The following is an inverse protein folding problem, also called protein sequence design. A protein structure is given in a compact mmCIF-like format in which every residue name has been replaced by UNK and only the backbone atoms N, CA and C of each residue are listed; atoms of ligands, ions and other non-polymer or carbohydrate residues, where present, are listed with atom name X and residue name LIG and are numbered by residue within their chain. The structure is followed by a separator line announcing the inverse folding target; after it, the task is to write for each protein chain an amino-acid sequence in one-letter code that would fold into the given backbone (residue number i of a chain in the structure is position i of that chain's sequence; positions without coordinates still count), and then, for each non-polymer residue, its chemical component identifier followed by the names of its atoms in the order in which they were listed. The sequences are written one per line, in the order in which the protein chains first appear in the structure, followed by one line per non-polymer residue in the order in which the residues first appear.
data_IF_470048852887
#
_entry.id   IF_470048852887
#
_cell.length_a   1.000
_cell.length_b   1.000
_cell.length_c   1.000
_cell.angle_alpha   90.00
_cell.angle_beta   90.00
_cell.angle_gamma   90.00
#
_symmetry.space_group_name_H-M   'P 1'
#
loop_
_entity.id
_entity.type
_entity.pdbx_description
1 polymer ?
#
# COMPACT_ATOMS: atom_id res chain seq x y z
N UNK A 1 16.92 8.60 8.27
CA UNK A 1 16.32 7.93 7.20
C UNK A 1 15.84 8.93 5.86
N UNK A 2 16.08 8.94 4.18
CA UNK A 2 15.53 9.29 3.70
C UNK A 2 14.64 8.81 2.78
N UNK A 3 13.58 9.06 1.88
CA UNK A 3 12.64 8.12 1.43
C UNK A 3 11.85 9.31 0.76
N UNK A 4 10.45 8.40 0.69
CA UNK A 4 9.57 9.69 -0.53
C UNK A 4 7.99 8.91 -0.27
N UNK A 5 7.19 9.75 0.06
CA UNK A 5 5.57 9.73 0.36
C UNK A 5 4.78 8.96 -1.50
N UNK A 6 4.29 7.91 -0.82
CA UNK A 6 3.69 7.25 -2.08
C UNK A 6 2.41 6.81 -1.64
N UNK A 7 1.43 6.85 -2.98
CA UNK A 7 0.02 6.11 -2.19
C UNK A 7 -0.20 4.91 -1.04
N UNK A 8 -1.20 4.50 -0.58
CA UNK A 8 -1.12 3.42 0.39
C UNK A 8 -1.77 2.20 -1.08
N UNK A 9 -1.39 1.72 -1.64
CA UNK A 9 -1.84 0.46 -2.78
C UNK A 9 -2.82 -0.55 -1.43
N UNK A 10 -2.79 -0.15 -0.82
CA UNK A 10 -4.17 -1.14 -0.26
C UNK A 10 -5.31 -0.71 -0.35
N UNK A 11 -5.56 0.81 -0.54
CA UNK A 11 -6.68 1.45 -0.35
C UNK A 11 -6.61 2.04 -1.54
N UNK A 12 -5.72 2.04 -2.84
CA UNK A 12 -5.46 2.68 -4.20
C UNK A 12 -5.97 1.40 -5.12
N UNK A 13 -6.54 2.27 -6.20
CA UNK A 13 -7.10 1.36 -7.04
C UNK A 13 -7.35 2.36 -8.42
N UNK A 14 -6.39 1.65 -9.24
CA UNK A 14 -5.91 2.06 -10.99
C UNK A 14 -7.52 1.46 -11.33
N UNK A 15 -7.90 2.16 -12.33
CA UNK A 15 -9.05 2.33 -12.94
C UNK A 15 -8.75 1.92 -14.65
N UNK A 16 -8.07 0.93 -15.28
CA UNK A 16 -8.39 0.97 -16.63
C UNK A 16 -9.54 0.66 -17.39
N UNK A 17 -9.95 0.71 -18.77
CA UNK A 17 -10.72 0.15 -19.75
C UNK A 17 -10.86 -0.80 -20.23
N UNK A 18 -11.85 -1.81 -19.33
CA UNK A 18 -11.39 -3.32 -20.24
C UNK A 18 -11.79 -3.94 -21.53
N UNK A 19 -12.21 -2.22 -22.64
CA UNK A 19 -12.73 -2.24 -23.57
C UNK A 19 -11.78 -1.22 -24.57
N UNK A 20 -12.21 -1.56 -25.31
CA UNK A 20 -11.39 -0.50 -26.75
C UNK A 20 -12.25 0.55 -27.07
N UNK A 21 -12.36 2.00 -26.91
CA UNK A 21 -13.87 2.92 -27.77
C UNK A 21 -13.64 4.26 -27.52
N UNK A 22 -14.52 4.75 -27.65
CA UNK A 22 -13.83 6.25 -27.21
C UNK A 22 -14.92 7.10 -26.17
N UNK A 23 -14.35 8.04 -25.37
CA UNK A 23 -14.45 8.14 -24.16
C UNK A 23 -16.20 9.46 -24.34
N UNK A 24 -17.15 9.09 -24.06
CA UNK A 24 -18.60 10.23 -24.35
C UNK A 24 -18.19 11.48 -23.42
N UNK A 25 -18.29 11.00 -22.37
CA UNK A 25 -18.24 12.00 -21.39
C UNK A 25 -17.58 11.45 -19.67
N UNK A 26 -16.85 12.50 -19.29
CA UNK A 26 -16.47 12.28 -17.68
C UNK A 26 -17.19 13.06 -16.71
N UNK A 27 -17.83 11.90 -15.78
CA UNK A 27 -18.64 12.72 -15.12
C UNK A 27 -18.15 13.13 -13.39
N UNK A 28 -16.61 12.75 -13.19
CA UNK A 28 -15.56 13.34 -12.14
C UNK A 28 -14.24 13.75 -12.55
N UNK A 29 -13.81 14.59 -11.71
CA UNK A 29 -12.68 14.91 -11.88
C UNK A 29 -11.90 15.45 -10.63
N UNK A 30 -10.29 15.20 -10.77
CA UNK A 30 -9.48 15.40 -9.76
C UNK A 30 -9.69 16.03 -8.13
N UNK A 31 -9.74 15.77 -7.07
CA UNK A 31 -10.10 16.16 -6.29
C UNK A 31 -12.12 16.11 -5.75
N UNK A 32 -12.44 15.09 -6.74
CA UNK A 32 -13.51 14.84 -6.26
C UNK A 32 -13.52 13.61 -5.52
N UNK A 33 -14.34 13.21 -4.38
CA UNK A 33 -14.88 12.01 -3.58
C UNK A 33 -16.04 11.19 -4.07
N UNK A 34 -15.70 10.18 -4.54
CA UNK A 34 -16.37 8.88 -5.12
C UNK A 34 -16.98 7.99 -4.13
N UNK A 35 -18.12 6.94 -4.02
CA UNK A 35 -18.02 5.62 -3.24
C UNK A 35 -18.37 4.66 -4.39
N UNK A 36 -17.82 3.45 -4.04
CA UNK A 36 -18.43 2.15 -4.61
C UNK A 36 -19.01 2.18 -5.64
N UNK A 37 -19.07 1.59 -6.54
CA UNK A 37 -19.40 1.45 -8.00
C UNK A 37 -20.14 2.91 -8.40
N UNK A 38 -19.36 4.49 -7.93
CA UNK A 38 -20.22 5.25 -8.75
C UNK A 38 -19.06 5.55 -10.08
N UNK A 39 -19.97 5.92 -11.11
CA UNK A 39 -19.39 6.57 -12.54
C UNK A 39 -18.91 7.31 -12.78
N UNK A 40 -17.57 7.01 -13.51
CA UNK A 40 -16.61 7.81 -13.24
C UNK A 40 -16.67 8.62 -14.76
N UNK A 41 -16.62 7.51 -16.04
CA UNK A 41 -16.29 7.82 -17.25
C UNK A 41 -17.66 7.47 -17.90
N UNK A 42 -17.95 8.03 -18.89
CA UNK A 42 -18.61 6.49 -19.95
C UNK A 42 -18.16 6.73 -21.44
N UNK A 43 -17.96 5.06 -21.67
CA UNK A 43 -16.91 4.89 -23.21
C UNK A 43 -17.85 4.33 -24.12
N UNK A 44 -18.17 4.44 -25.08
CA UNK A 44 -18.91 4.27 -26.47
C UNK A 44 -17.69 2.38 -26.62
N UNK A 45 -18.49 1.50 -26.17
CA UNK A 45 -17.61 0.38 -26.53
C UNK A 45 -18.65 -0.65 -27.49
N UNK A 46 -18.27 -0.68 -28.81
CA UNK A 46 -18.79 -1.74 -29.61
C UNK A 46 -18.54 -3.66 -28.96
N UNK A 47 -17.87 -3.67 -28.52
CA UNK A 47 -17.35 -5.07 -27.85
C UNK A 47 -18.58 -5.18 -26.68
N UNK A 48 -18.97 -4.27 -25.71
CA UNK A 48 -19.65 -4.44 -24.23
C UNK A 48 -21.04 -4.64 -25.38
N UNK A 49 -21.33 -3.85 -26.47
CA UNK A 49 -22.47 -3.81 -26.77
C UNK A 49 -22.58 -5.49 -27.64
N UNK A 50 -21.52 -5.93 -27.72
CA UNK A 50 -21.75 -7.11 -28.51
C UNK A 50 -21.94 -8.32 -27.47
N UNK A 51 -21.11 -8.06 -26.26
CA UNK A 51 -21.52 -8.98 -25.37
C UNK A 51 -23.16 -9.18 -24.60
N UNK A 52 -23.62 -7.94 -24.43
CA UNK A 52 -25.00 -7.63 -24.39
C UNK A 52 -25.97 -8.65 -25.40
N UNK A 53 -25.67 -7.92 -26.61
CA UNK A 53 -26.56 -8.59 -27.29
C UNK A 53 -26.46 -10.58 -27.29
N UNK A 54 -24.90 -10.96 -27.14
CA UNK A 54 -24.82 -12.13 -27.04
C UNK A 54 -25.60 -12.39 -25.94
N UNK A 55 -25.70 -11.90 -25.13
CA UNK A 55 -27.04 -12.32 -23.41
C UNK A 55 -27.98 -12.08 -23.82
N UNK A 56 -28.56 -11.85 -24.64
CA UNK A 56 -29.73 -11.34 -25.07
C UNK A 56 -30.27 -12.25 -25.87
N UNK A 57 -29.24 -12.86 -27.07
CA UNK A 57 -30.09 -13.75 -27.84
C UNK A 57 -29.84 -15.09 -27.01
N UNK A 58 -29.14 -15.40 -26.09
CA UNK A 58 -29.01 -16.55 -25.21
C UNK A 58 -29.93 -16.69 -24.52
N UNK A 59 -30.45 -15.78 -23.79
CA UNK A 59 -31.99 -15.46 -23.04
C UNK A 59 -33.04 -15.63 -23.91
N UNK A 60 -33.02 -15.91 -25.21
CA UNK A 60 -34.09 -15.88 -26.16
C UNK A 60 -34.25 -17.28 -26.62
N UNK A 61 -33.12 -17.59 -26.81
CA UNK A 61 -32.68 -19.27 -27.05
C UNK A 61 -33.22 -20.37 -26.34
N UNK A 62 -33.04 -20.12 -24.84
CA UNK A 62 -33.13 -20.66 -23.84
C UNK A 62 -34.78 -20.88 -23.57
N UNK A 63 -35.99 -19.89 -23.76
CA UNK A 63 -36.85 -19.81 -23.16
C UNK A 63 -37.49 -20.33 -24.44
N UNK A 64 -36.59 -19.59 -25.68
CA UNK A 64 -37.57 -21.06 -26.81
C UNK A 64 -37.09 -22.29 -26.85
N UNK A 65 -36.20 -23.07 -25.90
CA UNK A 65 -36.31 -24.28 -25.64
C UNK A 65 -37.06 -25.01 -24.35
N UNK A 66 -36.86 -24.21 -23.64
CA UNK A 66 -37.62 -24.53 -22.36
C UNK A 66 -39.21 -24.45 -23.18
N UNK A 67 -40.20 -23.56 -23.94
CA UNK A 67 -41.31 -23.79 -24.24
C UNK A 67 -41.09 -25.15 -25.39
N UNK A 68 -40.12 -25.15 -26.07
CA UNK A 68 -40.37 -26.43 -27.04
C UNK A 68 -40.57 -27.66 -26.33
N UNK A 69 -39.76 -27.91 -25.27
CA UNK A 69 -39.20 -28.85 -24.19
C UNK A 69 -40.56 -29.34 -23.66
N UNK A 70 -41.08 -27.97 -23.12
CA UNK A 70 -42.25 -28.37 -21.94
C UNK A 70 -43.45 -28.75 -22.98
N UNK A 71 -44.00 -28.43 -24.12
CA UNK A 71 -45.34 -28.80 -25.03
C UNK A 71 -44.64 -30.52 -25.49
N UNK A 72 -43.76 -30.68 -26.25
CA UNK A 72 -43.37 -31.61 -26.40
C UNK A 72 -43.37 -32.86 -25.60
N UNK A 73 -42.96 -32.48 -23.94
CA UNK A 73 -43.47 -33.31 -22.94
C UNK A 73 -44.70 -33.91 -22.42
N UNK A 74 -46.17 -32.22 -22.96
CA UNK A 74 -46.96 -32.53 -22.89
C UNK A 74 -47.72 -33.25 -24.02
N UNK A 75 -47.31 -33.34 -25.25
CA UNK A 75 -47.59 -33.96 -26.19
C UNK A 75 -47.07 -35.59 -26.20
N UNK A 76 -46.43 -35.51 -25.85
CA UNK A 76 -45.51 -37.18 -25.22
C UNK A 76 -47.03 -37.97 -24.06
N UNK A 77 -47.07 -37.28 -23.30
CA UNK A 77 -47.91 -37.83 -22.27
C UNK A 77 -49.43 -38.43 -23.15
N UNK A 78 -49.41 -37.42 -24.05
CA UNK A 78 -50.88 -38.00 -25.02
C UNK A 78 -50.62 -38.99 -26.37
N UNK A 79 -49.24 -39.33 -26.10
CA UNK A 79 -49.17 -40.19 -27.38
C UNK A 79 -48.87 -39.69 -28.74
N UNK A 80 -48.42 -38.46 -28.63
CA UNK A 80 -48.71 -37.72 -30.10
C UNK A 80 -46.92 -38.28 -30.22
N UNK A 81 -46.14 -37.72 -29.69
CA UNK A 81 -44.19 -37.73 -30.12
C UNK A 81 -44.23 -39.05 -29.38
N UNK A 82 -42.73 -39.37 -30.09
CA UNK A 82 -42.04 -40.38 -29.62
C UNK A 82 -41.04 -39.88 -28.84
N UNK A 83 -40.90 -40.55 -27.60
CA UNK A 83 -39.37 -40.39 -26.68
C UNK A 83 -38.64 -39.47 -27.16
N UNK A 84 -37.41 -39.98 -28.53
CA UNK A 84 -36.78 -39.70 -29.01
C UNK A 84 -36.84 -37.66 -29.12
N UNK A 85 -37.93 -37.23 -29.56
CA UNK A 85 -38.21 -36.24 -29.45
C UNK A 85 -38.13 -35.12 -28.48
N UNK A 86 -38.41 -36.02 -27.78
CA UNK A 86 -38.28 -35.12 -26.33
C UNK A 86 -36.84 -35.26 -25.86
N UNK A 87 -36.01 -36.46 -25.62
CA UNK A 87 -34.81 -36.54 -25.86
C UNK A 87 -33.81 -35.25 -26.18
N UNK A 88 -34.41 -35.25 -27.66
CA UNK A 88 -33.27 -34.44 -28.34
C UNK A 88 -34.01 -32.86 -27.77
N UNK A 89 -35.19 -32.58 -27.43
CA UNK A 89 -35.48 -30.82 -26.44
C UNK A 89 -34.41 -30.61 -25.70
N UNK A 90 -34.73 -31.83 -24.57
CA UNK A 90 -33.53 -31.92 -23.29
C UNK A 90 -32.34 -31.60 -23.30
N UNK A 91 -32.34 -32.25 -24.66
CA UNK A 91 -30.63 -32.16 -25.01
C UNK A 91 -30.25 -30.35 -25.62
N UNK A 92 -31.35 -30.10 -26.52
CA UNK A 92 -31.22 -28.54 -26.86
C UNK A 92 -31.23 -27.63 -25.88
N UNK A 93 -32.44 -27.95 -24.54
CA UNK A 93 -32.66 -26.86 -23.42
C UNK A 93 -31.72 -27.18 -22.72
N UNK A 94 -30.62 -28.01 -22.29
CA UNK A 94 -28.85 -28.29 -21.81
C UNK A 94 -27.98 -27.08 -22.23
N UNK A 95 -28.33 -27.57 -23.59
CA UNK A 95 -27.14 -26.77 -25.29
C UNK A 95 -27.44 -25.10 -24.20
N UNK A 96 -28.49 -24.80 -24.42
CA UNK A 96 -29.05 -23.51 -24.76
C UNK A 96 -29.03 -22.72 -22.79
N UNK A 97 -28.84 -23.52 -21.90
CA UNK A 97 -28.96 -23.45 -20.43
C UNK A 97 -27.50 -22.45 -20.51
N UNK A 98 -26.51 -23.87 -20.56
CA UNK A 98 -24.94 -23.93 -20.70
C UNK A 98 -25.03 -22.27 -21.81
N UNK A 99 -25.15 -21.89 -22.23
CA UNK A 99 -24.83 -20.99 -23.50
C UNK A 99 -25.40 -19.78 -22.88
N UNK A 100 -26.82 -19.58 -22.14
CA UNK A 100 -27.10 -18.51 -21.41
C UNK A 100 -26.54 -18.23 -20.25
N UNK A 101 -26.05 -19.20 -19.56
CA UNK A 101 -24.95 -18.80 -18.40
C UNK A 101 -23.65 -18.34 -18.85
N UNK A 102 -22.88 -18.66 -19.98
CA UNK A 102 -21.46 -18.35 -20.58
C UNK A 102 -21.71 -17.12 -20.78
N UNK A 103 -22.67 -17.08 -21.91
CA UNK A 103 -23.01 -15.42 -21.84
C UNK A 103 -23.64 -14.20 -21.00
N UNK A 104 -24.18 -15.02 -19.88
CA UNK A 104 -24.26 -14.16 -18.56
C UNK A 104 -23.05 -13.94 -17.75
N UNK A 105 -22.49 -14.74 -17.32
CA UNK A 105 -20.77 -15.11 -16.63
C UNK A 105 -19.65 -13.41 -17.58
N UNK A 106 -19.59 -14.00 -18.94
CA UNK A 106 -18.64 -12.83 -19.71
C UNK A 106 -19.65 -11.64 -19.32
N UNK A 107 -20.64 -11.28 -19.21
CA UNK A 107 -21.62 -9.94 -19.45
C UNK A 107 -21.42 -9.48 -17.87
N UNK A 108 -21.33 -10.57 -16.59
CA UNK A 108 -21.29 -9.71 -15.40
C UNK A 108 -19.78 -9.22 -15.15
N UNK A 109 -18.60 -9.89 -15.72
CA UNK A 109 -17.64 -9.50 -15.49
C UNK A 109 -17.41 -8.49 -15.84
N UNK A 110 -18.11 -7.62 -16.73
CA UNK A 110 -17.82 -6.07 -17.37
C UNK A 110 -18.89 -5.35 -16.17
N UNK A 111 -19.40 -6.18 -15.47
CA UNK A 111 -20.65 -5.05 -14.20
C UNK A 111 -21.83 -4.85 -15.05
N UNK A 112 -21.91 -4.95 -16.40
CA UNK A 112 -23.30 -4.91 -17.36
C UNK A 112 -24.37 -6.17 -16.40
N UNK A 113 -25.59 -5.76 -17.09
CA UNK A 113 -26.91 -6.63 -16.96
C UNK A 113 -27.25 -6.80 -18.13
N UNK A 114 -28.24 -7.34 -18.80
CA UNK A 114 -29.07 -7.98 -19.74
C UNK A 114 -30.08 -7.52 -20.26
N UNK A 115 -30.70 -6.33 -19.41
CA UNK A 115 -31.51 -5.29 -19.59
C UNK A 115 -31.55 -4.64 -21.09
N UNK A 116 -30.75 -4.10 -21.41
CA UNK A 116 -30.35 -3.21 -22.73
C UNK A 116 -29.60 -3.40 -23.19
N UNK A 117 -29.32 -3.07 -24.42
CA UNK A 117 -28.15 -2.91 -25.43
C UNK A 117 -27.77 -1.35 -25.77
N UNK A 118 -27.08 -0.97 -25.42
CA UNK A 118 -26.75 0.14 -25.54
C UNK A 118 -24.89 0.83 -25.55
N UNK A 119 -24.42 0.17 -26.34
CA UNK A 119 -22.80 0.19 -26.33
C UNK A 119 -22.21 1.07 -25.63
N UNK A 120 -22.53 1.60 -24.69
CA UNK A 120 -22.34 2.46 -23.41
C UNK A 120 -22.14 1.73 -22.13
N UNK A 121 -20.45 1.78 -22.11
CA UNK A 121 -20.05 1.06 -20.70
C UNK A 121 -20.06 2.29 -19.94
N UNK A 122 -20.08 1.89 -18.91
CA UNK A 122 -19.94 3.01 -17.93
C UNK A 122 -19.16 2.24 -16.92
N UNK A 123 -17.76 3.29 -16.75
CA UNK A 123 -16.16 2.81 -15.75
C UNK A 123 -17.11 3.36 -14.70
N UNK A 124 -16.84 2.83 -13.95
CA UNK A 124 -17.10 2.26 -12.43
C UNK A 124 -15.69 2.07 -11.42
N UNK A 125 -15.83 2.82 -10.34
CA UNK A 125 -14.52 2.76 -9.27
C UNK A 125 -15.19 1.72 -8.50
N UNK A 126 -14.63 0.38 -8.16
CA UNK A 126 -14.36 -0.31 -7.04
C UNK A 126 -14.43 -0.61 -5.74
N UNK A 127 -13.47 0.68 -5.71
CA UNK A 127 -13.23 0.85 -4.31
C UNK A 127 -14.12 3.29 -3.99
N UNK A 128 -14.79 3.41 -3.10
CA UNK A 128 -14.59 4.56 -2.93
C UNK A 128 -13.04 5.01 -2.17
N UNK A 129 -13.00 6.43 -2.13
CA UNK A 129 -11.83 7.37 -2.41
C UNK A 129 -12.01 8.65 -2.66
N UNK A 130 -11.01 9.83 -3.05
CA UNK A 130 -11.09 10.63 -3.78
C UNK A 130 -9.91 10.07 -4.91
N UNK A 131 -10.49 11.01 -6.25
CA UNK A 131 -10.09 10.71 -7.39
C UNK A 131 -8.90 11.28 -7.71
N UNK A 132 -7.74 10.88 -7.72
CA UNK A 132 -6.45 11.71 -7.66
C UNK A 132 -5.82 12.13 -8.47
N UNK A 133 -6.11 10.88 -9.65
CA UNK A 133 -5.21 11.25 -11.12
C UNK A 133 -6.31 11.01 -12.16
N UNK A 134 -6.67 11.57 -13.13
CA UNK A 134 -7.47 11.57 -14.61
C UNK A 134 -6.64 11.74 -15.53
N UNK A 135 -6.55 10.47 -16.30
CA UNK A 135 -5.70 10.42 -17.72
C UNK A 135 -6.42 10.22 -18.85
N UNK A 136 -7.87 11.10 -18.87
CA UNK A 136 -8.84 10.80 -19.86
C UNK A 136 -9.71 12.66 -20.13
N UNK A 137 -9.52 12.29 -21.49
CA UNK A 137 -10.88 13.50 -21.83
C UNK A 137 -12.02 13.27 -22.72
N UNK A 138 -13.27 13.72 -22.76
CA UNK A 138 -14.31 14.02 -23.70
C UNK A 138 -13.73 14.02 -25.11
N UNK A 139 -13.78 12.65 -26.07
CA UNK A 139 -13.59 12.34 -27.48
C UNK A 139 -12.25 11.58 -27.43
N UNK A 140 -11.96 11.13 -26.57
CA UNK A 140 -10.00 10.68 -26.35
C UNK A 140 -10.72 9.15 -26.55
N UNK A 141 -9.95 8.04 -27.34
CA UNK A 141 -9.75 6.77 -27.89
C UNK A 141 -9.36 6.28 -26.82
N UNK A 142 -9.24 5.68 -25.75
CA UNK A 142 -9.08 4.43 -24.85
C UNK A 142 -8.72 2.73 -25.55
N UNK A 143 -7.70 2.14 -25.53
CA UNK A 143 -7.49 0.79 -25.11
C UNK A 143 -6.98 0.16 -23.86
N UNK A 144 -7.45 -0.89 -23.73
CA UNK A 144 -6.96 -1.76 -22.68
C UNK A 144 -4.98 -2.18 -22.81
N UNK A 145 -4.73 -2.04 -23.62
CA UNK A 145 -3.23 -1.98 -23.77
C UNK A 145 -2.38 -0.65 -24.16
N UNK A 146 -2.94 -0.24 -23.40
CA UNK A 146 -2.84 1.84 -23.58
C UNK A 146 -1.82 1.64 -22.55
N UNK A 147 -0.42 2.43 -23.38
CA UNK A 147 0.60 2.32 -21.87
C UNK A 147 0.88 3.58 -21.60
N UNK A 148 1.96 3.99 -20.79
CA UNK A 148 1.89 5.51 -20.37
C UNK A 148 2.69 5.96 -21.02
N UNK A 149 3.11 7.23 -22.09
CA UNK A 149 3.57 8.03 -22.68
C UNK A 149 4.96 8.29 -22.52
N UNK A 150 5.45 8.36 -20.87
CA UNK A 150 6.59 8.34 -19.86
C UNK A 150 6.73 7.45 -19.27
N UNK A 151 5.94 6.50 -19.18
CA UNK A 151 6.76 5.18 -18.72
C UNK A 151 6.24 3.53 -19.60
N UNK A 152 6.78 3.91 -20.87
CA UNK A 152 5.91 2.73 -22.12
C UNK A 152 5.92 1.03 -22.04
N UNK A 153 6.69 1.01 -20.50
CA UNK A 153 6.43 -0.46 -20.00
C UNK A 153 4.97 -0.96 -19.26
N UNK A 154 4.50 0.60 -18.90
CA UNK A 154 3.89 0.50 -17.86
C UNK A 154 2.30 0.88 -18.29
N UNK A 155 1.02 0.27 -17.98
CA UNK A 155 0.10 0.08 -18.59
C UNK A 155 -0.55 1.88 -17.93
N UNK A 156 -1.68 2.51 -18.75
CA UNK A 156 -1.76 3.99 -18.52
C UNK A 156 -3.30 3.70 -17.70
N UNK A 157 -3.63 3.92 -16.28
CA UNK A 157 -4.54 3.81 -15.56
C UNK A 157 -5.47 5.40 -16.21
N UNK A 158 -6.79 4.95 -16.62
CA UNK A 158 -7.69 6.39 -16.71
C UNK A 158 -8.05 7.11 -15.82
N UNK A 159 -8.59 6.66 -14.30
CA UNK A 159 -8.40 7.17 -12.84
C UNK A 159 -7.50 6.32 -12.15
N UNK A 160 -7.05 7.28 -11.21
CA UNK A 160 -6.41 6.67 -9.70
C UNK A 160 -7.20 7.02 -8.63
N UNK A 161 -8.21 6.24 -7.80
CA UNK A 161 -8.89 6.31 -6.43
C UNK A 161 -7.95 6.06 -5.43
N UNK A 162 -8.26 6.83 -4.20
CA UNK A 162 -7.41 6.43 -3.19
C UNK A 162 -7.70 7.16 -2.01
N UNK A 163 -7.36 6.90 -0.92
CA UNK A 163 -7.54 7.55 -0.14
C UNK A 163 -6.40 8.33 0.70
N UNK A 164 -6.85 10.17 0.57
CA UNK A 164 -5.52 10.63 0.40
C UNK A 164 -5.05 11.37 2.28
N UNK A 165 -6.15 10.49 3.02
CA UNK A 165 -5.71 10.69 4.42
C UNK A 165 -4.84 9.53 5.41
N UNK A 166 -4.53 8.45 4.46
CA UNK A 166 -3.06 8.10 4.83
C UNK A 166 -2.22 7.37 3.75
N UNK A 167 -1.00 8.00 3.97
CA UNK A 167 0.24 7.49 2.96
C UNK A 167 0.93 6.62 3.53
N UNK A 168 1.57 5.62 2.55
CA UNK A 168 2.74 4.96 2.89
C UNK A 168 4.49 6.04 2.62
N UNK A 169 4.85 5.83 3.50
CA UNK A 169 6.46 6.22 3.46
C UNK A 169 7.65 4.84 2.98
N UNK A 170 8.13 5.21 1.59
CA UNK A 170 8.93 4.24 1.17
C UNK A 170 10.52 5.10 2.12
N UNK A 171 10.92 3.81 2.64
CA UNK A 171 12.51 4.32 3.39
C UNK A 171 13.70 3.62 2.38
N UNK A 172 14.63 4.05 2.58
CA UNK A 172 16.43 3.62 2.19
C UNK A 172 17.35 3.58 3.42
N UNK A 173 17.04 2.17 4.42
CA UNK A 173 17.61 1.92 5.17
C UNK A 173 19.21 1.22 5.04
N UNK A 174 20.13 1.85 5.66
CA UNK A 174 21.70 1.31 5.64
C UNK A 174 21.43 -0.04 6.38
N UNK A 175 22.20 -0.92 5.63
CA UNK A 175 22.44 -2.40 6.25
C UNK A 175 22.71 -2.28 7.87
N UNK A 176 23.41 -1.54 8.32
CA UNK A 176 24.02 -0.99 9.61
C UNK A 176 23.13 -0.81 10.69
N UNK A 177 21.92 -0.19 10.00
CA UNK A 177 20.97 0.35 11.21
C UNK A 177 19.75 -0.56 11.21
N UNK A 178 19.95 -1.90 10.28
CA UNK A 178 18.76 -2.60 10.00
C UNK A 178 18.10 -3.31 11.43
N UNK A 179 19.00 -3.81 12.35
CA UNK A 179 18.77 -4.34 13.65
C UNK A 179 17.80 -3.62 14.84
N UNK A 180 18.05 -2.19 14.44
CA UNK A 180 17.20 -0.85 15.08
C UNK A 180 15.55 -0.91 14.92
N UNK A 181 15.37 -1.29 13.37
CA UNK A 181 13.97 -0.80 13.16
C UNK A 181 12.90 -2.33 12.83
N UNK A 182 12.24 -2.39 13.87
CA UNK A 182 11.43 -3.50 13.73
C UNK A 182 9.75 -3.02 13.14
N UNK A 183 9.04 -4.09 12.55
CA UNK A 183 8.03 -3.61 12.13
C UNK A 183 7.39 -3.09 13.89
N UNK A 184 6.03 -2.13 13.48
CA UNK A 184 5.62 -1.66 14.35
C UNK A 184 5.96 -0.54 15.48
N UNK A 185 7.49 -0.02 15.13
CA UNK A 185 8.03 1.05 15.47
C UNK A 185 7.53 2.28 15.19
N UNK A 186 7.21 3.38 16.02
CA UNK A 186 6.80 4.72 15.71
C UNK A 186 8.20 5.31 15.27
N UNK A 187 7.45 6.11 13.91
CA UNK A 187 8.14 7.27 12.82
C UNK A 187 7.82 8.86 13.11
N UNK A 188 8.76 9.19 13.69
CA UNK A 188 8.97 10.73 13.33
C UNK A 188 9.21 11.20 11.63
N UNK A 189 7.95 11.75 10.73
CA UNK A 189 8.06 11.81 9.61
C UNK A 189 8.02 12.80 9.46
N UNK A 190 8.87 13.94 8.52
CA UNK A 190 8.87 15.30 7.76
C UNK A 190 9.66 15.45 6.76
N UNK A 191 7.94 16.26 6.21
CA UNK A 191 8.58 16.29 4.40
C UNK A 191 9.23 17.72 4.42
N UNK A 192 9.96 17.84 3.38
CA UNK A 192 10.72 19.17 2.96
C UNK A 192 9.65 20.46 2.74
N UNK A 193 8.46 19.84 2.25
CA UNK A 193 7.80 20.91 2.68
C UNK A 193 7.18 21.84 3.98
N UNK A 194 7.32 21.14 4.51
CA UNK A 194 6.82 21.05 6.34
C UNK A 194 7.89 20.96 7.29
N UNK A 195 9.18 21.78 7.02
CA UNK A 195 10.00 21.13 7.72
C UNK A 195 9.96 21.18 9.32
N UNK A 196 9.73 22.06 10.26
CA UNK A 196 8.94 22.44 11.15
C UNK A 196 7.54 21.53 11.75
N UNK A 197 7.71 20.50 10.71
CA UNK A 197 5.90 19.67 11.09
C UNK A 197 6.44 18.46 10.98
N UNK A 198 5.88 17.60 12.08
CA UNK A 198 6.10 16.20 12.92
C UNK A 198 4.81 15.44 12.05
N UNK A 199 5.28 14.61 11.35
CA UNK A 199 3.76 13.64 10.90
C UNK A 199 4.35 12.17 11.44
N UNK A 200 3.02 11.73 12.52
CA UNK A 200 3.49 10.25 12.94
C UNK A 200 3.12 9.38 11.87
N UNK A 201 4.04 8.55 12.00
CA UNK A 201 4.53 7.16 11.54
C UNK A 201 4.36 5.89 11.64
N UNK A 202 4.29 5.22 11.24
CA UNK A 202 4.70 3.61 11.78
C UNK A 202 5.41 2.87 10.60
N UNK A 203 6.58 1.86 11.03
CA UNK A 203 6.96 0.64 10.48
C UNK A 203 5.89 -0.17 10.18
N UNK A 204 5.70 -0.26 8.86
CA UNK A 204 5.00 -1.91 8.37
C UNK A 204 5.71 -2.84 8.03
N UNK A 205 6.51 -2.76 7.46
CA UNK A 205 7.63 -3.69 6.58
C UNK A 205 9.23 -3.13 6.38
N UNK A 206 9.86 -4.08 7.20
CA UNK A 206 11.00 -4.01 6.70
C UNK A 206 11.67 -5.34 5.43
N UNK A 207 11.76 -4.92 4.55
CA UNK A 207 12.08 -5.56 3.34
C UNK A 207 13.20 -6.75 3.69
N UNK A 208 13.06 -8.38 3.57
CA UNK A 208 13.68 -9.18 3.84
C UNK A 208 15.32 -9.19 2.61
N UNK A 209 15.07 -8.21 2.01
CA UNK A 209 16.23 -8.32 0.72
C UNK A 209 16.99 -6.94 0.71
N UNK A 210 18.36 -7.12 0.51
CA UNK A 210 19.22 -5.51 0.58
C UNK A 210 19.15 -5.49 -1.14
N UNK A 211 18.60 -4.13 -1.43
CA UNK A 211 18.92 -3.39 -2.88
C UNK A 211 20.28 -3.79 -3.40
N UNK A 212 20.58 -4.31 -3.98
CA UNK A 212 21.90 -4.61 -4.64
C UNK A 212 22.66 -3.36 -5.38
N UNK A 213 22.41 -2.55 -5.91
CA UNK A 213 22.60 -0.93 -6.69
C UNK A 213 22.56 -0.45 -5.39
N UNK A 214 21.89 -0.07 -4.14
CA UNK A 214 21.96 0.95 -3.58
C UNK A 214 22.69 0.45 -2.47
N UNK A 215 23.11 -0.58 -1.90
CA UNK A 215 22.99 -1.36 -0.58
C UNK A 215 22.28 -0.83 0.27
N UNK A 216 20.78 -0.90 0.69
CA UNK A 216 19.53 -0.36 1.09
C UNK A 216 19.01 -1.36 1.21
N UNK A 217 18.43 -1.58 2.61
CA UNK A 217 16.90 -1.85 2.68
C UNK A 217 15.81 -1.31 2.87
N UNK A 218 14.52 -2.35 1.59
CA UNK A 218 13.65 -1.03 1.76
C UNK A 218 12.54 -1.16 2.90
N UNK A 219 12.38 -0.05 3.49
CA UNK A 219 11.46 -0.26 4.56
C UNK A 219 10.17 0.51 4.04
N UNK A 220 8.83 0.03 4.47
CA UNK A 220 7.54 0.66 4.28
C UNK A 220 7.25 0.58 5.73
N UNK A 221 6.42 2.33 5.82
CA UNK A 221 5.65 2.53 6.96
C UNK A 221 4.52 3.52 6.45
N UNK A 222 3.62 3.30 7.72
CA UNK A 222 2.36 4.22 7.10
C UNK A 222 2.73 5.43 7.98
N UNK A 223 1.69 6.90 7.42
CA UNK A 223 1.99 7.95 7.56
C UNK A 223 0.18 8.55 7.46
N UNK A 224 -0.21 9.50 8.89
CA UNK A 224 -1.50 9.63 8.53
C UNK A 224 -1.33 11.11 8.24
N UNK A 225 -2.01 11.36 7.35
CA UNK A 225 -2.55 12.80 6.94
C UNK A 225 -3.81 13.21 6.85
N UNK A 226 -4.42 13.37 7.81
CA UNK A 226 -5.86 14.02 8.27
C UNK A 226 -6.22 15.34 7.44
N UNK A 227 -5.29 16.96 7.53
CA UNK A 227 -5.09 17.52 7.30
C UNK A 227 -4.84 17.87 5.32
N UNK A 228 -4.33 16.28 4.64
CA UNK A 228 -4.28 16.45 3.29
C UNK A 228 -3.08 17.21 2.82
N UNK A 229 -2.09 17.66 3.44
CA UNK A 229 -0.81 18.64 3.62
C UNK A 229 0.04 17.81 2.87
N UNK A 230 0.37 16.48 3.26
CA UNK A 230 1.11 15.89 2.62
C UNK A 230 0.72 15.25 1.39
N UNK A 231 1.43 14.75 -0.01
CA UNK A 231 1.28 14.57 -0.85
C UNK A 231 2.42 13.52 -1.71
N UNK A 232 1.31 12.85 -2.46
CA UNK A 232 2.11 11.54 -2.72
C UNK A 232 4.10 12.35 -3.56
N UNK A 233 4.55 11.25 -3.65
CA UNK A 233 6.01 11.97 -4.48
C UNK A 233 6.46 12.45 -3.73
N UNK A 234 6.03 13.39 -2.71
CA UNK A 234 6.90 14.53 -1.79
C UNK A 234 8.04 13.66 -0.98
N UNK A 235 9.18 13.73 -1.14
CA UNK A 235 10.62 13.97 -0.47
C UNK A 235 10.58 13.79 1.03
N UNK A 236 10.74 12.82 1.60
CA UNK A 236 10.13 12.88 3.34
C UNK A 236 12.03 12.50 3.92
N UNK A 237 11.85 12.95 5.23
CA UNK A 237 12.97 12.19 6.16
C UNK A 237 11.73 11.16 7.30
N UNK A 238 12.22 10.14 7.71
CA UNK A 238 11.98 9.34 8.85
C UNK A 238 12.93 9.68 9.84
N UNK A 239 12.73 10.21 10.92
CA UNK A 239 13.35 8.80 12.39
C UNK A 239 12.45 8.12 13.35
N UNK A 240 13.16 7.16 13.52
CA UNK A 240 12.50 6.06 14.29
C UNK A 240 12.43 6.33 15.42
N UNK A 241 11.37 6.80 16.00
CA UNK A 241 11.47 7.21 17.96
C UNK A 241 11.57 5.76 18.24
N UNK A 242 12.64 5.45 18.75
CA UNK A 242 13.39 4.48 19.16
C UNK A 242 12.70 4.29 20.82
N UNK A 243 12.11 2.94 20.89
CA UNK A 243 11.73 2.54 22.44
C UNK A 243 13.12 3.10 23.18
N UNK A 244 12.86 3.87 24.05
CA UNK A 244 14.13 4.67 24.73
C UNK A 244 14.71 3.34 25.12
N UNK A 245 15.55 3.16 24.80
CA UNK A 245 16.73 2.11 25.42
C UNK A 245 16.61 2.14 27.16
N UNK A 246 16.06 0.99 27.64
CA UNK A 246 15.70 1.09 28.83
C UNK A 246 16.75 0.74 29.67
N UNK A 247 17.97 1.44 29.29
CA UNK A 247 19.20 1.18 29.82
C UNK A 247 19.60 2.61 30.74
N UNK A 248 20.54 2.64 31.74
CA UNK A 248 20.65 3.97 32.07
C UNK A 248 21.35 5.14 31.15
N UNK A 249 20.55 6.60 31.09
CA UNK A 249 21.30 7.40 30.53
C UNK A 249 22.25 8.16 31.19
N UNK A 250 23.34 8.73 30.44
CA UNK A 250 24.28 9.59 31.44
C UNK A 250 24.18 10.62 30.76
N UNK A 251 24.74 11.77 31.56
CA UNK A 251 25.18 13.25 30.90
C UNK A 251 26.70 12.75 29.70
N UNK A 252 26.52 13.70 28.36
CA UNK A 252 27.14 13.28 27.40
C UNK A 252 28.54 13.69 28.04
N UNK A 253 28.80 14.48 29.30
CA UNK A 253 30.02 15.22 29.84
C UNK A 253 30.28 13.93 30.64
N UNK A 254 30.06 13.23 31.12
CA UNK A 254 30.41 11.61 31.85
C UNK A 254 31.26 10.89 31.12
N UNK A 255 31.00 10.83 29.97
CA UNK A 255 31.39 10.05 28.81
C UNK A 255 32.74 10.12 28.10
N UNK A 256 33.72 9.63 28.30
CA UNK A 256 35.09 9.69 28.06
C UNK A 256 35.37 8.74 27.01
N UNK A 257 36.25 8.96 25.67
CA UNK A 257 36.61 8.32 25.15
C UNK A 257 38.33 8.14 25.38
N UNK A 258 38.25 6.66 25.38
CA UNK A 258 39.81 5.92 25.66
C UNK A 258 40.03 4.95 24.78
N UNK A 259 40.80 5.93 23.41
CA UNK A 259 41.40 5.08 22.36
C UNK A 259 39.82 4.16 21.69
N UNK A 260 39.43 3.22 21.38
CA UNK A 260 37.90 2.86 20.90
C UNK A 260 36.78 2.59 21.71
N UNK A 261 37.38 2.97 23.03
CA UNK A 261 36.47 2.36 24.13
C UNK A 261 35.80 3.31 24.79
N UNK A 262 34.13 3.77 24.89
CA UNK A 262 33.92 4.50 26.13
C UNK A 262 34.12 4.40 27.93
N UNK A 263 34.37 5.53 28.35
CA UNK A 263 34.16 4.94 29.80
C UNK A 263 33.42 5.88 30.80
N UNK A 264 32.55 5.53 31.77
CA UNK A 264 32.36 6.19 33.18
C UNK A 264 32.84 6.12 34.13
N UNK A 265 33.25 7.08 34.96
CA UNK A 265 33.28 6.68 36.34
C UNK A 265 32.14 7.05 37.18
N UNK A 266 31.85 5.78 38.07
CA UNK A 266 31.20 6.10 38.87
C UNK A 266 31.46 6.36 41.06
N UNK A 267 30.63 7.11 41.44
CA UNK A 267 30.96 7.08 42.84
C UNK A 267 30.85 6.17 43.53
N UNK A 268 31.39 5.24 43.68
CA UNK A 268 31.32 4.22 45.22
C UNK A 268 31.03 4.96 46.17
N UNK A 269 31.95 5.31 46.66
CA UNK A 269 32.34 6.56 47.92
C UNK A 269 33.12 7.52 47.97
N UNK A 270 32.42 8.56 49.01
CA UNK A 270 33.50 9.82 48.76
C UNK A 270 35.21 9.37 48.34
N UNK A 271 35.07 9.88 47.41
CA UNK A 271 36.88 9.96 46.56
C UNK A 271 37.25 8.26 46.26
N UNK A 272 36.09 7.69 46.61
CA UNK A 272 36.58 6.17 45.57
C UNK A 272 35.65 5.91 44.30
N UNK A 273 36.07 6.13 43.44
CA UNK A 273 35.17 6.24 42.03
C UNK A 273 36.12 3.93 41.38
N UNK A 274 34.72 3.81 40.79
CA UNK A 274 35.00 2.90 39.32
C UNK A 274 35.13 3.39 38.25
N UNK A 275 35.68 2.34 37.36
CA UNK A 275 35.67 2.55 36.25
C UNK A 275 35.12 1.71 35.19
N UNK A 276 33.91 1.93 34.83
CA UNK A 276 33.09 1.43 34.02
C UNK A 276 33.40 1.30 32.37
N UNK A 277 33.67 0.17 31.82
CA UNK A 277 33.81 0.54 30.67
C UNK A 277 32.18 0.08 29.53
N UNK A 278 31.94 1.63 28.86
CA UNK A 278 30.17 1.71 28.51
C UNK A 278 29.98 1.34 27.03
N UNK A 279 28.91 0.93 26.38
CA UNK A 279 28.65 1.00 24.95
C UNK A 279 27.73 2.32 24.96
N UNK A 280 27.80 3.27 24.10
CA UNK A 280 27.50 4.72 23.83
C UNK A 280 26.28 4.27 23.26
N UNK A 281 24.77 4.75 23.53
CA UNK A 281 23.61 5.31 22.23
C UNK A 281 24.08 6.76 21.37
N UNK A 282 22.89 7.02 20.85
CA UNK A 282 22.83 8.29 20.29
C UNK A 282 22.83 8.81 21.41
N UNK A 283 23.45 10.39 21.28
CA UNK A 283 23.29 11.57 22.20
C UNK A 283 21.81 12.19 22.43
N UNK A 284 20.77 12.37 22.85
CA UNK A 284 19.82 13.17 22.90
C UNK A 284 19.56 13.98 24.38
N UNK A 285 19.23 15.43 24.06
CA UNK A 285 18.93 16.36 25.03
C UNK A 285 20.07 16.20 25.73
N UNK A 286 21.47 16.37 25.35
CA UNK A 286 22.27 16.04 26.18
C UNK A 286 22.45 14.89 27.19
N UNK A 287 22.07 13.99 26.58
CA UNK A 287 21.95 12.62 27.43
C UNK A 287 22.75 11.70 26.94
N UNK A 288 22.90 10.48 26.98
CA UNK A 288 23.71 9.33 26.48
C UNK A 288 23.15 8.28 26.89
N UNK A 289 22.36 7.36 26.31
CA UNK A 289 21.95 6.05 26.47
C UNK A 289 23.42 5.47 26.67
N UNK A 290 23.47 4.16 27.83
CA UNK A 290 25.13 3.68 27.75
C UNK A 290 24.28 2.00 28.25
N UNK A 291 24.71 1.39 27.53
CA UNK A 291 25.05 -0.52 28.05
C UNK A 291 26.54 -0.82 28.40
N UNK A 292 26.10 -1.61 29.78
CA UNK A 292 27.43 -2.23 30.52
C UNK A 292 27.30 -2.11 31.73
N UNK A 293 28.39 -2.17 32.61
CA UNK A 293 28.28 -2.42 34.07
C UNK A 293 27.85 -1.42 35.17
N UNK A 294 26.76 -0.76 34.27
CA UNK A 294 26.05 0.71 34.78
C UNK A 294 24.71 0.22 35.45
N UNK A 295 24.49 0.65 36.74
CA UNK A 295 23.20 0.25 37.13
C UNK A 295 22.41 2.01 37.48
N UNK A 296 21.15 2.03 36.87
CA UNK A 296 20.21 3.31 37.63
C UNK A 296 20.44 3.81 38.82
N UNK A 297 20.94 4.84 39.01
CA UNK A 297 20.72 5.25 40.58
C UNK A 297 22.13 5.37 40.59
N UNK A 298 23.30 4.33 40.26
CA UNK A 298 24.60 5.08 40.45
C UNK A 298 24.95 6.51 40.05
N UNK A 299 25.55 7.34 40.75
CA UNK A 299 26.14 8.75 40.74
C UNK A 299 27.81 8.30 39.74
N UNK A 300 27.25 9.56 38.80
CA UNK A 300 28.50 9.51 37.69
C UNK A 300 29.04 10.52 37.72
N UNK A 301 30.72 10.56 37.28
CA UNK A 301 30.98 11.94 37.43
C UNK A 301 31.06 13.03 36.32
N UNK A 302 30.63 13.76 35.90
CA UNK A 302 30.23 14.73 35.00
C UNK A 302 31.34 15.99 34.48
N UNK A 303 32.26 16.13 35.88
CA UNK A 303 33.13 17.16 36.08
C UNK A 303 34.79 16.71 36.56
N UNK A 304 35.52 16.66 35.78
CA UNK A 304 37.22 16.27 36.47
C UNK A 304 37.52 14.60 35.57
N UNK A 305 36.72 14.18 34.79
CA UNK A 305 36.78 12.59 34.49
C UNK A 305 38.00 12.29 33.52
N UNK A 306 38.53 13.74 32.83
CA UNK A 306 39.82 13.55 32.75
C UNK A 306 40.77 13.43 33.59
N UNK A 307 40.66 13.92 34.71
CA UNK A 307 41.92 13.96 35.74
C UNK A 307 41.90 12.50 36.49
N UNK A 308 40.84 12.05 36.39
CA UNK A 308 40.27 10.69 37.35
C UNK A 308 40.71 9.22 36.24
N UNK A 309 41.46 9.82 34.98
CA UNK A 309 41.67 8.70 33.63
C UNK A 309 42.91 8.96 33.93
N UNK A 310 43.53 10.18 34.31
CA UNK A 310 45.12 10.56 34.43
C UNK A 310 45.30 9.66 35.53
N UNK A 311 44.77 9.65 36.45
CA UNK A 311 45.10 8.99 38.35
C UNK A 311 45.19 7.46 37.97
N UNK A 312 44.35 7.20 37.60
CA UNK A 312 43.81 5.23 37.26
C UNK A 312 45.07 4.85 36.13
N UNK A 313 45.64 5.62 35.34
CA UNK A 313 46.61 5.06 34.26
C UNK A 313 47.69 5.35 35.11
N UNK A 314 48.09 6.14 36.32
CA UNK A 314 49.37 5.94 36.81
C UNK A 314 49.35 4.85 38.48
N UNK A 315 47.70 4.78 38.78
CA UNK A 315 47.88 3.76 39.52
C UNK A 315 48.73 2.26 39.21
N UNK A 316 49.60 2.02 40.37
CA UNK A 316 50.18 0.42 40.23
C UNK A 316 48.91 -0.41 40.22
N UNK A 317 48.85 -1.32 38.70
CA UNK A 317 48.12 -2.63 38.89
C UNK A 317 48.59 -3.69 39.80
N UNK A 318 47.50 -3.82 41.18
CA UNK A 318 47.63 -4.56 42.22
C UNK A 318 47.21 -5.95 41.77
#
# INVERSE_FOLDING_TARGET
MNGRLVWNEDVTVRIFSPFAGRVLGVQVDVGRRVAPSDALATIAAPDFGQAQADAHRAAADLALAERTTTRLRDLLQHGVVAQKDVDAADADLARARIEQQRANARLQLYGGDSTSVTQVFPLRTPLGGTVVERNINPGQEVRPDQMLANAPQLFAPLFVVTDPGRLWIQLDLSERDVPELLPGAPLDVRAQAWPDRSFPGTVVLVSSAVDPSTRTVKVRGTVDNPDGRLKAEMLATATAIGARSAGPAVPAAAVLLEGDAHVVFVEEARGRYRRCQVRVGLEQDGLVPVTGDLRPGERVVTGGSLLLEQLFQLAPTS
#
